data_IF_389271107842
#
_entry.id   IF_389271107842
#
_cell.length_a   1.000
_cell.length_b   1.000
_cell.length_c   1.000
_cell.angle_alpha   90.00
_cell.angle_beta   90.00
_cell.angle_gamma   90.00
#
_symmetry.space_group_name_H-M   'P 1'
#
loop_
_entity.id
_entity.type
_entity.pdbx_description
1 polymer ?
#
# COMPACT_ATOMS: atom_id res chain seq x y z
N UNK A 1 8.12 -7.79 -14.83
CA UNK A 1 6.84 -7.75 -14.33
C UNK A 1 7.09 -8.06 -12.40
N UNK A 2 6.93 -7.19 -11.90
CA UNK A 2 7.50 -7.66 -10.26
C UNK A 2 6.10 -7.68 -9.51
N UNK A 3 5.72 -8.33 -8.88
CA UNK A 3 4.46 -8.17 -7.97
C UNK A 3 4.36 -7.95 -6.49
N UNK A 4 4.08 -7.07 -6.33
CA UNK A 4 4.30 -6.72 -4.36
C UNK A 4 3.01 -6.76 -3.29
N UNK A 5 2.95 -7.43 -3.07
CA UNK A 5 2.02 -7.10 -1.58
C UNK A 5 2.06 -5.93 -0.24
N UNK A 6 1.43 -5.01 -0.57
CA UNK A 6 1.60 -3.87 0.39
C UNK A 6 0.41 -4.12 1.56
N UNK A 7 0.98 -3.93 2.76
CA UNK A 7 0.30 -4.03 3.91
C UNK A 7 0.07 -2.95 4.77
N UNK A 8 -1.33 -2.86 5.01
CA UNK A 8 -1.70 -1.41 5.62
C UNK A 8 -1.04 -1.38 6.64
N UNK A 9 -0.38 -0.65 7.56
CA UNK A 9 0.83 -1.10 8.55
C UNK A 9 -0.15 0.61 9.75
N UNK A 10 -0.37 1.66 8.95
CA UNK A 10 -0.92 2.55 9.50
C UNK A 10 -2.47 3.03 8.57
N UNK A 11 -3.46 3.02 9.21
CA UNK A 11 -4.57 3.86 8.52
C UNK A 11 -4.54 5.07 9.42
N UNK A 12 -4.49 6.02 8.27
CA UNK A 12 -5.32 7.04 8.76
C UNK A 12 -6.26 7.86 9.22
N UNK A 13 -5.99 8.82 10.19
CA UNK A 13 -7.41 9.02 11.59
C UNK A 13 -8.12 10.05 11.36
N UNK A 14 -7.69 11.10 10.22
CA UNK A 14 -8.45 12.27 9.41
C UNK A 14 -7.89 11.99 7.88
N UNK A 15 -8.34 13.42 7.57
CA UNK A 15 -8.31 13.33 5.56
C UNK A 15 -7.05 13.39 5.24
N UNK A 16 -6.71 12.14 4.92
CA UNK A 16 -5.61 11.80 5.07
C UNK A 16 -5.04 10.61 3.90
N UNK A 17 -3.75 9.81 4.02
CA UNK A 17 -4.16 9.23 3.09
C UNK A 17 -3.02 7.85 4.13
N UNK A 18 -3.67 6.38 4.01
CA UNK A 18 -3.39 5.01 4.66
C UNK A 18 -1.77 4.67 3.76
N UNK A 19 -1.50 4.27 4.82
CA UNK A 19 -0.43 3.75 4.62
C UNK A 19 0.40 2.59 4.35
N UNK A 20 0.86 1.86 3.45
CA UNK A 20 1.05 0.47 3.37
C UNK A 20 2.75 0.42 3.08
N UNK A 21 2.98 -0.69 3.12
CA UNK A 21 4.35 -1.36 3.49
C UNK A 21 4.47 -2.42 2.98
N UNK A 22 5.55 -2.96 2.10
CA UNK A 22 5.35 -4.22 1.45
C UNK A 22 7.43 -4.27 1.72
N UNK A 23 7.87 -5.42 2.22
CA UNK A 23 9.22 -6.22 2.25
C UNK A 23 9.29 -6.40 0.57
N UNK A 24 10.93 -6.07 -0.33
CA UNK A 24 10.92 -6.79 -1.25
C UNK A 24 12.21 -8.16 -0.70
N UNK A 25 12.04 -9.52 -1.25
CA UNK A 25 12.74 -10.65 -0.57
C UNK A 25 13.98 -10.68 -1.44
N UNK A 26 15.02 -10.79 -0.52
CA UNK A 26 16.23 -10.60 -1.31
C UNK A 26 16.72 -9.09 -0.98
N UNK A 27 16.32 -8.22 0.20
CA UNK A 27 16.46 -6.79 -0.33
C UNK A 27 16.37 -6.51 1.20
N UNK A 28 16.90 -5.65 2.11
CA UNK A 28 16.29 -5.01 2.68
C UNK A 28 15.57 -3.63 2.90
N UNK A 29 15.66 -3.28 1.52
CA UNK A 29 14.59 -2.21 1.21
C UNK A 29 13.32 -2.31 1.39
N UNK A 30 12.48 -1.57 2.50
CA UNK A 30 11.17 -1.37 2.97
C UNK A 30 10.57 -0.52 1.94
N UNK A 31 9.90 -0.87 0.77
CA UNK A 31 8.91 0.33 0.03
C UNK A 31 7.81 0.35 0.79
N UNK A 32 7.14 1.82 0.91
CA UNK A 32 5.80 2.99 1.76
C UNK A 32 5.47 3.06 0.68
N UNK A 33 4.20 3.44 0.27
CA UNK A 33 3.07 3.83 -0.50
C UNK A 33 1.97 4.23 0.51
N UNK A 34 1.82 5.76 0.13
CA UNK A 34 0.40 6.18 0.67
C UNK A 34 -0.44 6.75 -0.31
N UNK A 35 -1.35 5.78 0.12
CA UNK A 35 -2.92 6.11 -0.44
C UNK A 35 -3.99 6.94 0.04
N UNK A 36 -4.25 7.91 -0.37
CA UNK A 36 -5.45 8.39 0.06
C UNK A 36 -7.05 7.98 0.15
N UNK A 37 -7.57 8.36 1.34
CA UNK A 37 -8.74 7.62 2.05
C UNK A 37 -9.92 7.40 0.90
N UNK A 38 -10.06 8.37 -0.09
CA UNK A 38 -10.83 8.34 -0.59
C UNK A 38 -10.44 7.05 -2.15
N UNK A 39 -9.92 6.39 -2.16
CA UNK A 39 -9.38 5.34 -2.90
C UNK A 39 -9.21 4.11 -1.85
N UNK A 40 -8.21 4.29 -0.65
CA UNK A 40 -8.30 3.18 0.06
C UNK A 40 -9.26 2.53 0.89
N UNK A 41 -10.34 3.18 0.70
CA UNK A 41 -11.53 3.87 1.52
C UNK A 41 -12.79 3.50 0.53
N UNK A 42 -13.02 2.97 -0.40
CA UNK A 42 -14.20 3.43 -1.78
C UNK A 42 -15.46 2.81 -0.81
N UNK A 43 -15.37 1.64 -0.33
CA UNK A 43 -16.43 1.52 0.26
C UNK A 43 -16.56 1.61 1.69
N UNK A 44 -16.39 2.35 2.22
CA UNK A 44 -16.51 3.39 3.97
C UNK A 44 -15.52 2.31 4.99
N UNK A 45 -14.51 1.01 4.04
CA UNK A 45 -13.49 0.43 5.35
C UNK A 45 -12.28 0.72 4.30
N UNK A 46 -11.33 0.53 5.26
CA UNK A 46 -9.93 0.60 4.83
C UNK A 46 -9.53 -0.85 4.48
N UNK A 47 -8.66 -1.24 2.98
CA UNK A 47 -8.28 -1.78 2.32
C UNK A 47 -7.10 -2.43 3.70
N UNK A 48 -7.04 -4.03 3.83
CA UNK A 48 -5.97 -4.03 4.37
C UNK A 48 -4.63 -4.48 3.72
N UNK A 49 -4.30 -5.00 2.43
CA UNK A 49 -3.76 -5.46 1.74
C UNK A 49 -3.91 -4.69 0.42
N UNK A 50 -2.73 -4.96 -0.34
CA UNK A 50 -2.80 -4.34 -1.35
C UNK A 50 -2.02 -4.91 -2.86
N UNK A 51 -2.10 -5.57 -3.80
CA UNK A 51 -1.06 -6.13 -5.09
C UNK A 51 -0.92 -5.14 -5.94
N UNK A 52 0.27 -4.51 -6.06
CA UNK A 52 0.87 -3.93 -7.06
C UNK A 52 1.58 -3.84 -8.17
N UNK A 53 1.22 -4.12 -9.40
CA UNK A 53 2.17 -4.93 -10.50
C UNK A 53 2.89 -4.27 -10.81
N UNK A 54 4.66 -3.80 -11.03
CA UNK A 54 5.59 -3.05 -11.76
C UNK A 54 5.80 -3.60 -13.16
N UNK A 55 5.67 -2.84 -13.68
CA UNK A 55 5.91 -3.34 -14.94
C UNK A 55 7.14 -2.37 -15.36
N UNK A 56 9.14 -2.52 -15.80
CA UNK A 56 9.88 -2.13 -16.15
C UNK A 56 9.71 -2.60 -17.75
N UNK A 57 10.15 -0.77 -18.40
CA UNK A 57 10.35 -0.61 -19.80
C UNK A 57 11.76 -0.09 -19.93
#
# INVERSE_FOLDING_TARGET
MTKLTFKLTRPAKKSGGDRYEAKVEGEDNLMVVYVPQSISRAIGQSVLAMEITFEAK
#
